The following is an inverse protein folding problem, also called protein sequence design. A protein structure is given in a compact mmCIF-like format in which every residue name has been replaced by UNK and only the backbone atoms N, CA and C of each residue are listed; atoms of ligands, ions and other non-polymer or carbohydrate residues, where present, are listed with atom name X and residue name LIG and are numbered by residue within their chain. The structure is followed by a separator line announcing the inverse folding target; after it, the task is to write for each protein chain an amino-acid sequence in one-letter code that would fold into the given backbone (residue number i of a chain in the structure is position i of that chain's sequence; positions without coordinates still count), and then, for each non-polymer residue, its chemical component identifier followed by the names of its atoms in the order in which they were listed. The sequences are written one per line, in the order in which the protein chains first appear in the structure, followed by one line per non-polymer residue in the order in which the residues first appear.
data_IF_207007155135
#
_entry.id   IF_207007155135
#
_cell.length_a   1.000
_cell.length_b   1.000
_cell.length_c   1.000
_cell.angle_alpha   90.00
_cell.angle_beta   90.00
_cell.angle_gamma   90.00
#
_symmetry.space_group_name_H-M   'P 1'
#
loop_
_entity.id
_entity.type
_entity.pdbx_description
1 polymer ?
#
# COMPACT_ATOMS: atom_id res chain seq x y z
N UNK A 1 1.03 18.22 15.01
CA UNK A 1 1.28 17.00 14.55
C UNK A 1 1.22 16.26 13.27
N UNK A 2 1.52 17.37 12.63
CA UNK A 2 2.58 16.52 10.96
C UNK A 2 3.86 16.92 11.13
N UNK A 3 4.43 17.54 12.00
CA UNK A 3 6.13 17.66 12.14
C UNK A 3 6.29 16.82 12.44
N UNK A 4 6.28 15.98 14.06
CA UNK A 4 6.44 14.69 14.65
C UNK A 4 6.17 13.18 13.45
N UNK A 5 5.25 12.77 13.75
CA UNK A 5 4.94 11.94 13.04
C UNK A 5 3.53 11.84 11.83
N UNK A 6 3.88 10.80 10.81
CA UNK A 6 2.78 10.57 10.25
C UNK A 6 1.17 9.79 10.84
N UNK A 7 1.54 9.47 11.91
CA UNK A 7 0.78 8.34 12.59
C UNK A 7 0.70 8.45 14.15
N UNK A 8 -0.24 8.75 15.28
CA UNK A 8 -0.35 9.35 16.43
C UNK A 8 0.60 8.04 17.17
N UNK A 9 0.32 6.27 16.76
CA UNK A 9 1.41 5.05 17.44
C UNK A 9 2.91 5.71 17.23
N UNK A 10 3.40 5.89 16.45
CA UNK A 10 4.70 6.12 15.79
C UNK A 10 5.15 7.66 16.77
N UNK A 11 4.63 8.54 17.18
CA UNK A 11 4.48 9.93 18.31
C UNK A 11 4.58 8.87 19.17
N UNK A 12 3.08 8.07 19.50
CA UNK A 12 3.30 7.52 21.23
C UNK A 12 5.05 7.11 21.58
N UNK A 13 5.30 5.77 20.34
CA UNK A 13 6.36 5.36 20.42
C UNK A 13 7.87 6.00 20.74
N UNK A 14 7.76 7.62 20.02
CA UNK A 14 8.78 8.22 20.12
C UNK A 14 9.15 8.75 21.37
N UNK A 15 7.67 9.01 22.19
CA UNK A 15 8.00 10.11 23.34
C UNK A 15 7.83 9.19 24.62
N UNK A 16 7.10 7.67 24.46
CA UNK A 16 8.08 6.89 25.02
C UNK A 16 9.38 6.30 25.09
N UNK A 17 10.45 5.99 24.38
CA UNK A 17 11.47 6.04 23.96
C UNK A 17 12.24 7.59 24.27
N UNK A 18 12.04 8.87 24.06
CA UNK A 18 12.42 10.06 24.76
C UNK A 18 12.62 9.62 26.34
N UNK A 19 11.67 9.34 26.84
CA UNK A 19 11.26 9.09 28.18
C UNK A 19 11.97 7.86 28.78
N UNK A 20 12.60 7.23 28.33
CA UNK A 20 13.61 6.21 28.54
C UNK A 20 14.60 6.68 28.53
N UNK A 21 15.17 7.57 27.63
CA UNK A 21 16.12 8.57 28.03
C UNK A 21 16.81 10.14 28.56
N UNK A 22 15.55 10.21 29.36
CA UNK A 22 15.35 11.00 30.25
C UNK A 22 15.12 12.25 29.66
N UNK A 23 14.63 12.43 28.20
CA UNK A 23 14.31 13.73 27.84
C UNK A 23 13.05 13.86 27.77
N UNK A 24 12.71 14.97 28.37
CA UNK A 24 10.80 15.54 28.19
C UNK A 24 10.46 15.72 26.68
N UNK A 25 9.21 15.55 26.76
CA UNK A 25 8.58 16.03 25.18
C UNK A 25 7.32 17.08 25.57
N UNK A 26 7.59 18.09 24.82
CA UNK A 26 6.31 19.08 24.97
C UNK A 26 5.82 19.73 23.54
N UNK A 27 4.56 19.91 23.75
CA UNK A 27 4.01 20.75 22.52
C UNK A 27 3.35 22.27 23.01
N UNK A 28 4.17 22.97 22.75
CA UNK A 28 4.29 24.37 23.07
C UNK A 28 2.91 24.92 22.79
N UNK A 29 2.35 24.62 21.47
CA UNK A 29 1.32 25.26 20.79
C UNK A 29 -0.36 24.42 21.49
N UNK A 30 0.00 23.31 22.59
CA UNK A 30 -1.12 22.65 23.15
C UNK A 30 -0.89 22.90 24.61
N UNK A 31 0.02 23.40 24.94
CA UNK A 31 0.45 23.70 26.52
C UNK A 31 0.96 22.07 27.32
N UNK A 32 0.94 21.24 26.07
CA UNK A 32 1.46 19.87 26.77
C UNK A 32 2.71 19.79 27.12
N UNK A 33 2.83 19.13 28.62
CA UNK A 33 4.71 18.90 29.13
C UNK A 33 4.46 17.56 29.70
N UNK A 34 5.08 16.73 29.18
CA UNK A 34 5.13 15.35 29.86
C UNK A 34 6.15 15.71 30.73
N UNK A 35 6.54 16.53 31.77
CA UNK A 35 6.62 16.78 32.87
C UNK A 35 5.89 16.33 33.95
N UNK A 36 4.93 16.90 33.58
CA UNK A 36 3.65 16.90 34.13
C UNK A 36 2.40 16.04 34.50
N UNK A 37 1.96 15.83 35.40
CA UNK A 37 0.44 14.56 35.68
C UNK A 37 0.22 14.82 34.98
N UNK A 38 -0.87 16.04 34.80
CA UNK A 38 -1.54 16.46 33.49
C UNK A 38 -1.31 16.03 31.70
N UNK A 39 0.00 16.52 31.31
CA UNK A 39 0.80 16.19 29.93
C UNK A 39 0.68 15.05 29.41
N UNK A 40 0.83 13.82 30.63
CA UNK A 40 1.42 12.15 30.63
C UNK A 40 -0.05 12.01 30.24
N UNK A 41 -1.09 12.86 31.28
CA UNK A 41 -2.78 12.26 31.17
C UNK A 41 -3.11 12.61 29.07
N UNK A 42 -3.11 13.62 29.00
CA UNK A 42 -3.82 13.78 28.27
C UNK A 42 -3.03 13.43 27.11
N UNK A 43 -1.56 13.35 26.91
CA UNK A 43 -0.97 12.80 25.88
C UNK A 43 -1.50 11.13 25.91
N UNK A 44 -1.50 10.65 26.86
CA UNK A 44 -2.62 9.24 27.00
C UNK A 44 -3.95 8.81 26.47
N UNK A 45 -4.74 10.18 26.67
CA UNK A 45 -6.03 10.12 25.84
C UNK A 45 -6.01 10.14 24.49
N UNK A 46 -4.88 11.33 24.23
CA UNK A 46 -4.83 11.71 22.74
C UNK A 46 -4.44 10.34 22.19
N UNK A 47 -3.76 9.71 22.73
CA UNK A 47 -3.22 8.38 22.11
C UNK A 47 -4.76 6.83 21.95
N UNK A 48 -5.19 7.11 22.78
CA UNK A 48 -6.26 6.05 22.75
C UNK A 48 -7.51 7.25 21.89
N UNK A 49 -7.88 7.99 21.65
CA UNK A 49 -8.23 8.73 20.92
C UNK A 49 -8.27 7.89 19.40
N UNK A 50 -6.69 8.21 18.90
CA UNK A 50 -6.33 8.42 17.91
C UNK A 50 -6.41 6.62 17.32
N UNK A 51 -6.24 5.98 18.39
CA UNK A 51 -6.58 4.27 17.81
C UNK A 51 -8.07 4.09 17.84
N UNK A 52 -8.51 4.72 18.22
CA UNK A 52 -10.22 4.34 18.15
C UNK A 52 -10.13 5.16 16.63
N UNK A 53 -10.22 6.33 16.24
CA UNK A 53 -10.51 6.69 14.71
C UNK A 53 -10.08 6.45 13.91
N UNK A 54 -8.49 5.50 14.53
CA UNK A 54 -7.91 4.81 13.25
C UNK A 54 -8.62 3.18 12.78
N UNK A 55 -9.50 2.67 13.95
CA UNK A 55 -10.39 1.55 14.31
C UNK A 55 -11.28 1.65 13.09
N UNK A 56 -11.82 3.05 13.66
CA UNK A 56 -13.51 3.19 13.09
C UNK A 56 -13.10 3.79 11.46
N UNK A 57 -11.86 4.25 11.21
CA UNK A 57 -12.00 4.13 10.19
C UNK A 57 -11.93 3.39 8.86
N UNK A 58 -11.37 2.54 9.75
CA UNK A 58 -10.92 0.74 8.95
C UNK A 58 -12.63 -0.12 9.03
N UNK A 59 -12.89 0.38 9.60
CA UNK A 59 -14.19 -0.73 10.05
C UNK A 59 -15.47 0.32 9.20
N UNK A 60 -15.11 1.32 9.01
CA UNK A 60 -15.89 2.32 7.59
C UNK A 60 -15.60 1.70 6.17
N UNK A 61 -14.21 1.98 6.09
CA UNK A 61 -13.76 1.41 4.82
C UNK A 61 -13.92 -0.29 4.36
N UNK A 62 -14.10 -1.17 5.28
CA UNK A 62 -14.56 -2.47 5.21
C UNK A 62 -15.79 -2.62 4.92
N UNK A 63 -16.87 -1.86 5.62
CA UNK A 63 -18.04 -1.64 5.36
C UNK A 63 -18.36 -1.41 4.04
N UNK A 64 -18.04 -0.06 3.23
CA UNK A 64 -17.53 0.26 1.57
C UNK A 64 -17.41 -0.79 0.93
N UNK A 65 -15.93 -1.46 1.11
CA UNK A 65 -15.29 -2.47 0.32
C UNK A 65 -16.31 -3.53 0.13
N UNK A 66 -17.45 -3.96 1.21
CA UNK A 66 -18.14 -4.79 1.23
C UNK A 66 -19.12 -4.30 0.60
N UNK A 67 -19.77 -3.67 0.56
CA UNK A 67 -20.80 -2.83 -0.44
C UNK A 67 -19.99 -2.80 -2.10
N UNK A 68 -18.82 -2.42 -1.95
CA UNK A 68 -18.77 -2.43 -3.44
C UNK A 68 -18.13 -3.40 -4.43
N UNK A 69 -17.72 -4.66 -3.24
CA UNK A 69 -17.52 -5.59 -3.79
C UNK A 69 -19.18 -7.02 -4.50
N UNK A 70 -19.84 -6.50 -3.58
CA UNK A 70 -21.04 -7.01 -3.75
C UNK A 70 -21.98 -5.76 -4.86
N UNK A 71 -21.31 -4.74 -5.00
CA UNK A 71 -22.09 -4.14 -6.57
C UNK A 71 -21.05 -4.32 -7.95
N UNK A 72 -19.86 -5.05 -8.00
CA UNK A 72 -18.83 -5.96 -8.59
C UNK A 72 -18.25 -4.90 -9.07
N UNK A 73 -17.82 -3.74 -8.23
CA UNK A 73 -16.85 -2.42 -8.68
C UNK A 73 -15.78 -2.92 -9.21
N UNK A 74 -14.95 -4.27 -8.14
CA UNK A 74 -13.54 -4.27 -7.42
C UNK A 74 -13.48 -5.20 -9.13
N UNK A 75 -12.56 -4.63 -10.15
CA UNK A 75 -12.05 -5.59 -11.27
C UNK A 75 -10.71 -5.91 -11.51
N UNK A 76 -10.17 -5.74 -10.33
CA UNK A 76 -8.64 -6.27 -10.23
C UNK A 76 -7.69 -4.96 -10.81
N UNK A 77 -6.46 -5.40 -10.97
CA UNK A 77 -5.30 -5.14 -12.20
C UNK A 77 -5.94 -5.09 -13.78
N UNK A 78 -5.89 -3.48 -13.85
CA UNK A 78 -5.98 -4.13 -15.86
C UNK A 78 -5.01 -4.56 -16.38
N UNK A 79 -5.50 -5.70 -17.36
CA UNK A 79 -4.40 -6.28 -18.04
C UNK A 79 -3.68 -5.94 -18.85
N UNK A 80 -2.34 -5.53 -18.53
CA UNK A 80 -1.28 -4.77 -19.92
C UNK A 80 -1.29 -5.22 -20.76
N UNK A 81 -1.55 -6.58 -21.04
CA UNK A 81 -1.98 -7.27 -22.84
C UNK A 81 -2.85 -7.91 -22.67
N UNK A 82 -3.85 -6.97 -23.80
CA UNK A 82 -5.18 -7.18 -23.76
C UNK A 82 -4.80 -8.13 -25.15
N UNK A 83 -6.18 -9.04 -25.55
CA UNK A 83 -5.76 -10.24 -26.73
C UNK A 83 -5.68 -9.53 -27.99
N UNK A 84 -6.23 -7.57 -27.68
CA UNK A 84 -5.87 -7.66 -29.31
C UNK A 84 -4.47 -6.83 -29.09
N UNK A 85 -3.47 -6.85 -28.31
CA UNK A 85 -2.02 -6.34 -28.27
C UNK A 85 -1.34 -6.47 -29.31
N UNK A 86 -0.84 -5.62 -30.16
CA UNK A 86 -0.02 -5.87 -31.32
C UNK A 86 1.00 -6.88 -31.00
N UNK A 87 2.41 -6.21 -30.19
CA UNK A 87 3.51 -7.04 -29.37
C UNK A 87 3.19 -8.59 -29.22
N UNK A 88 2.27 -8.55 -28.47
CA UNK A 88 1.74 -9.71 -27.66
C UNK A 88 1.16 -10.70 -28.95
N UNK A 89 0.60 -10.81 -29.63
CA UNK A 89 0.06 -11.27 -30.67
C UNK A 89 1.50 -11.81 -31.66
N UNK A 90 2.38 -10.76 -31.99
CA UNK A 90 3.41 -10.83 -32.84
C UNK A 90 4.45 -11.72 -32.01
N UNK A 91 4.91 -11.67 -30.76
CA UNK A 91 5.47 -12.25 -29.91
C UNK A 91 4.96 -14.17 -30.10
N UNK A 92 3.68 -14.38 -29.74
CA UNK A 92 3.03 -15.28 -29.96
C UNK A 92 3.47 -16.22 -31.16
N UNK A 93 3.05 -15.52 -32.80
CA UNK A 93 3.21 -15.62 -34.16
C UNK A 93 4.79 -16.15 -34.34
N UNK A 94 5.84 -15.24 -33.66
CA UNK A 94 7.20 -15.17 -33.68
C UNK A 94 7.42 -17.04 -32.85
N UNK A 95 7.13 -17.48 -31.99
CA UNK A 95 6.80 -18.10 -31.32
C UNK A 95 6.52 -19.59 -31.82
N UNK A 96 5.83 -19.35 -32.98
CA UNK A 96 4.43 -20.51 -33.42
C UNK A 96 5.76 -20.80 -35.04
N UNK A 97 6.05 -19.90 -35.60
CA UNK A 97 6.92 -19.86 -37.03
C UNK A 97 8.17 -19.67 -37.32
N UNK A 98 8.62 -19.30 -35.36
CA UNK A 98 10.36 -19.55 -36.14
C UNK A 98 10.44 -19.75 -34.33
N UNK A 99 12.28 -20.58 -34.43
CA UNK A 99 13.00 -21.52 -33.58
C UNK A 99 13.68 -20.64 -32.77
N UNK A 100 13.05 -19.06 -32.72
CA UNK A 100 13.67 -18.00 -32.35
C UNK A 100 13.59 -18.51 -30.33
N UNK A 101 14.62 -17.75 -29.73
CA UNK A 101 14.07 -18.40 -28.04
C UNK A 101 13.30 -16.95 -27.69
N UNK A 102 12.42 -17.30 -26.63
CA UNK A 102 11.47 -16.61 -25.31
C UNK A 102 12.42 -15.16 -25.52
N UNK A 103 13.87 -15.28 -25.09
CA UNK A 103 14.50 -13.99 -24.55
C UNK A 103 14.77 -13.10 -25.86
N UNK A 104 14.74 -13.69 -27.61
CA UNK A 104 14.91 -12.62 -28.37
C UNK A 104 13.80 -12.12 -29.08
N UNK A 105 12.75 -13.05 -28.99
CA UNK A 105 11.31 -12.26 -28.79
C UNK A 105 10.95 -11.45 -27.96
N UNK A 106 11.16 -11.50 -26.89
CA UNK A 106 10.90 -10.59 -25.86
C UNK A 106 12.10 -9.22 -26.22
N UNK A 107 12.60 -9.42 -26.58
CA UNK A 107 13.65 -7.84 -27.08
C UNK A 107 13.42 -7.49 -28.64
N UNK A 108 12.95 -8.12 -29.39
CA UNK A 108 12.15 -7.89 -30.72
C UNK A 108 10.60 -7.16 -30.28
N UNK A 109 9.86 -7.58 -29.14
CA UNK A 109 8.22 -7.35 -29.40
C UNK A 109 8.02 -6.55 -28.35
N UNK A 110 9.05 -6.21 -27.18
CA UNK A 110 9.19 -5.31 -26.11
C UNK A 110 8.08 -5.77 -25.26
N UNK A 111 7.60 -7.19 -25.13
CA UNK A 111 6.57 -8.05 -24.07
C UNK A 111 7.58 -8.80 -22.94
N UNK A 112 7.67 -8.55 -21.67
CA UNK A 112 7.74 -9.48 -20.85
C UNK A 112 8.15 -10.55 -20.61
N UNK A 113 8.93 -11.12 -20.54
CA UNK A 113 8.97 -12.87 -20.81
C UNK A 113 8.19 -13.85 -19.80
N UNK A 114 7.58 -13.11 -18.41
CA UNK A 114 6.29 -13.09 -17.83
C UNK A 114 4.90 -13.17 -18.18
N UNK A 115 4.90 -12.14 -19.31
CA UNK A 115 3.52 -12.00 -19.83
C UNK A 115 3.51 -13.16 -20.80
N UNK A 116 4.78 -13.01 -22.12
CA UNK A 116 4.73 -14.46 -23.05
C UNK A 116 4.14 -15.41 -22.37
N UNK A 117 5.15 -15.99 -21.34
CA UNK A 117 4.91 -17.26 -21.03
C UNK A 117 3.53 -17.64 -20.21
N UNK A 118 2.94 -16.44 -19.37
CA UNK A 118 1.21 -16.65 -18.95
C UNK A 118 0.47 -16.74 -20.47
N UNK A 119 0.70 -16.17 -21.33
CA UNK A 119 -0.43 -16.25 -22.12
C UNK A 119 0.03 -17.65 -22.99
N UNK A 120 1.17 -18.17 -23.78
CA UNK A 120 1.48 -19.28 -24.02
C UNK A 120 0.88 -20.38 -23.33
N UNK A 121 0.87 -20.61 -22.13
CA UNK A 121 -0.11 -21.44 -21.28
C UNK A 121 -1.23 -21.68 -20.98
N UNK A 122 -1.99 -20.33 -21.66
CA UNK A 122 -3.32 -20.14 -21.80
C UNK A 122 -3.90 -21.12 -23.24
N UNK A 123 -2.91 -21.48 -24.22
CA UNK A 123 -3.17 -21.81 -25.41
C UNK A 123 -2.64 -22.85 -25.23
N UNK A 124 -2.16 -23.73 -24.16
CA UNK A 124 -1.87 -25.13 -23.82
C UNK A 124 -2.92 -25.81 -22.98
#
# INVERSE_FOLDING_TARGET
MDRLGRNTIQLLQLVEQLREKDVHFAILNLGIDTRTPTGKFFLTVMAAFSELDREMIKEKQRTEIKLAKQKGVYRGRLKKYTDKHPGMNHAIELRKHTNKTVKEICQITGVSQAALYRRLKEFE
#
